data_IF_108381849093
#
_entry.id   IF_108381849093
#
_cell.length_a   1.000
_cell.length_b   1.000
_cell.length_c   1.000
_cell.angle_alpha   90.00
_cell.angle_beta   90.00
_cell.angle_gamma   90.00
#
_symmetry.space_group_name_H-M   'P 1'
#
loop_
_entity.id
_entity.type
_entity.pdbx_description
1 polymer ?
#
# COMPACT_ATOMS: atom_id res chain seq x y z
N UNK A 1 13.19 -33.37 53.37
CA UNK A 1 12.68 -34.80 52.87
C UNK A 1 11.69 -33.99 51.60
N UNK A 2 12.46 -34.51 50.18
CA UNK A 2 11.77 -34.05 49.05
C UNK A 2 10.83 -34.54 48.52
N UNK A 3 9.48 -33.68 48.05
CA UNK A 3 9.21 -34.34 46.60
C UNK A 3 8.49 -33.28 45.59
N UNK A 4 9.46 -33.19 44.42
CA UNK A 4 8.70 -32.88 43.50
C UNK A 4 7.87 -32.89 43.16
N UNK A 5 6.82 -31.95 42.38
CA UNK A 5 6.22 -32.34 40.89
C UNK A 5 6.04 -30.46 39.73
N UNK A 6 6.32 -30.49 38.44
CA UNK A 6 5.73 -29.31 38.64
C UNK A 6 4.64 -29.27 37.66
N UNK A 7 4.03 -27.74 37.47
CA UNK A 7 3.00 -27.33 36.36
C UNK A 7 3.12 -26.44 35.64
N UNK A 8 4.00 -26.72 34.09
CA UNK A 8 3.56 -26.43 32.95
C UNK A 8 2.13 -25.69 32.90
N UNK A 9 2.01 -24.27 33.05
CA UNK A 9 0.59 -24.13 32.66
C UNK A 9 1.20 -22.82 30.96
N UNK A 10 0.44 -22.62 30.03
CA UNK A 10 0.37 -22.15 28.98
C UNK A 10 1.60 -21.54 28.60
N UNK A 11 2.46 -21.28 27.72
CA UNK A 11 3.15 -20.29 27.02
C UNK A 11 1.96 -19.75 26.27
N UNK A 12 1.38 -18.77 26.66
CA UNK A 12 0.44 -17.91 25.99
C UNK A 12 1.32 -17.21 24.85
N UNK A 13 1.34 -17.96 23.63
CA UNK A 13 2.19 -17.41 22.18
C UNK A 13 2.08 -16.15 22.17
N UNK A 14 3.15 -15.27 22.46
CA UNK A 14 3.49 -14.11 21.93
C UNK A 14 3.93 -14.38 20.83
N UNK A 15 3.74 -14.47 19.43
CA UNK A 15 4.44 -15.00 18.09
C UNK A 15 5.44 -14.26 18.29
N UNK A 16 6.63 -14.86 18.48
CA UNK A 16 8.02 -14.60 17.98
C UNK A 16 8.42 -14.65 16.83
N UNK A 17 7.89 -12.95 16.35
CA UNK A 17 8.32 -12.63 15.18
C UNK A 17 9.33 -12.16 15.96
N UNK A 18 10.81 -12.76 15.28
CA UNK A 18 11.71 -12.40 15.10
C UNK A 18 12.46 -10.77 15.20
N UNK A 19 13.44 -10.43 15.47
CA UNK A 19 14.24 -8.83 15.16
C UNK A 19 14.28 -7.99 14.14
N UNK A 20 13.79 -8.72 13.34
CA UNK A 20 14.61 -8.06 11.91
C UNK A 20 13.17 -8.20 10.69
N UNK A 21 11.90 -7.67 10.95
CA UNK A 21 11.38 -7.28 9.96
C UNK A 21 10.98 -5.94 11.11
N UNK A 22 11.12 -5.07 9.67
CA UNK A 22 11.11 -3.27 10.65
C UNK A 22 9.19 -3.49 9.91
N UNK A 23 8.54 -3.85 11.12
CA UNK A 23 6.81 -3.77 10.84
C UNK A 23 7.17 -1.73 9.94
N UNK A 24 7.15 -1.89 8.84
CA UNK A 24 6.42 -1.17 8.15
C UNK A 24 4.98 -0.66 7.96
N UNK A 25 4.85 0.69 8.09
CA UNK A 25 3.63 1.32 8.51
C UNK A 25 2.63 1.14 7.28
N UNK A 26 0.99 0.70 7.07
CA UNK A 26 0.43 0.75 6.02
C UNK A 26 0.34 1.96 5.11
N UNK A 27 0.30 3.32 5.40
CA UNK A 27 0.93 4.01 4.46
C UNK A 27 1.87 4.50 4.55
N UNK A 28 3.66 3.95 4.76
CA UNK A 28 4.90 3.69 3.35
C UNK A 28 4.16 2.56 3.11
N UNK A 29 4.00 1.38 3.07
CA UNK A 29 3.31 0.20 2.21
C UNK A 29 2.78 0.89 1.01
N UNK A 30 1.43 2.06 1.22
CA UNK A 30 0.92 2.27 -0.03
C UNK A 30 1.64 3.00 -0.67
N UNK A 31 2.30 4.02 0.04
CA UNK A 31 3.05 5.27 -0.89
C UNK A 31 3.90 4.16 -1.84
N UNK A 32 5.05 3.12 -1.38
CA UNK A 32 5.91 2.65 -2.01
C UNK A 32 5.47 1.26 -3.28
N UNK A 33 4.06 1.16 -2.53
CA UNK A 33 3.03 0.76 -3.72
C UNK A 33 2.68 1.39 -5.07
N UNK A 34 1.93 2.43 -4.54
CA UNK A 34 1.55 3.48 -5.41
C UNK A 34 2.85 3.65 -6.23
N UNK A 35 3.94 4.08 -5.87
CA UNK A 35 5.39 4.70 -6.64
C UNK A 35 5.89 3.62 -7.73
N UNK A 36 5.51 2.17 -7.21
CA UNK A 36 5.77 0.92 -8.02
C UNK A 36 5.59 1.49 -9.59
N UNK A 37 6.67 0.35 -10.87
CA UNK A 37 6.21 0.79 -11.78
C UNK A 37 6.13 -0.76 -12.40
N UNK A 38 6.68 -1.39 -11.51
CA UNK A 38 6.12 -3.12 -11.90
C UNK A 38 4.96 -3.27 -12.62
N UNK A 39 4.93 -4.12 -13.55
CA UNK A 39 3.21 -4.27 -14.31
C UNK A 39 2.30 -5.18 -13.50
N UNK A 40 2.32 -5.75 -12.25
CA UNK A 40 1.80 -6.08 -11.25
C UNK A 40 1.68 -5.54 -9.97
N UNK A 41 2.32 -4.58 -10.06
CA UNK A 41 1.85 -2.98 -8.98
C UNK A 41 1.91 -1.90 -9.05
N UNK A 42 1.58 -1.00 -8.63
CA UNK A 42 1.91 0.47 -8.98
C UNK A 42 0.58 1.07 -9.33
N UNK A 43 0.32 2.10 -9.57
CA UNK A 43 -0.86 2.97 -9.45
C UNK A 43 -0.99 2.53 -11.02
N UNK A 44 -0.35 2.40 -12.31
CA UNK A 44 -1.01 1.47 -13.27
C UNK A 44 -1.15 0.17 -13.18
N UNK A 45 -1.07 -0.45 -12.44
CA UNK A 45 -2.07 -2.15 -12.01
C UNK A 45 -3.07 -1.82 -11.28
N UNK A 46 -3.21 -0.59 -9.82
CA UNK A 46 -4.21 -0.56 -9.94
C UNK A 46 -5.49 0.29 -10.40
N UNK A 47 -5.34 1.17 -11.57
CA UNK A 47 -6.10 1.55 -12.49
C UNK A 47 -6.76 0.63 -13.24
N UNK A 48 -5.62 -0.53 -13.99
CA UNK A 48 -5.91 -1.57 -14.54
C UNK A 48 -7.09 -2.20 -13.76
N UNK A 49 -6.75 -2.48 -12.75
CA UNK A 49 -7.41 -2.96 -11.92
C UNK A 49 -8.81 -2.85 -11.58
N UNK A 50 -9.08 -1.77 -11.30
CA UNK A 50 -9.92 -0.46 -10.95
C UNK A 50 -11.02 -0.95 -12.61
N UNK A 51 -10.62 -0.66 -13.60
CA UNK A 51 -10.86 -1.39 -15.07
C UNK A 51 -11.38 -2.33 -15.19
N UNK A 52 -11.07 -3.38 -14.95
CA UNK A 52 -11.48 -5.32 -14.98
C UNK A 52 -12.42 -5.08 -13.73
N UNK A 53 -12.92 -4.15 -12.67
CA UNK A 53 -13.87 -4.62 -11.56
C UNK A 53 -14.77 -3.22 -12.10
N UNK A 54 -15.07 -2.45 -13.02
CA UNK A 54 -15.70 -1.57 -13.23
C UNK A 54 -15.81 -0.35 -12.09
N UNK A 55 -14.62 -0.29 -11.16
CA UNK A 55 -14.43 0.95 -10.61
C UNK A 55 -13.47 1.79 -10.98
N UNK A 56 -13.28 1.75 -11.89
CA UNK A 56 -12.05 2.87 -12.81
C UNK A 56 -12.26 3.87 -12.05
N UNK A 57 -13.72 4.87 -12.37
CA UNK A 57 -14.25 6.12 -12.66
C UNK A 57 -14.22 6.51 -10.62
N UNK A 58 -14.13 5.45 -10.19
CA UNK A 58 -14.29 5.56 -8.46
C UNK A 58 -12.82 5.82 -8.09
N UNK A 59 -11.93 5.21 -8.25
CA UNK A 59 -10.25 5.49 -8.23
C UNK A 59 -9.84 6.72 -8.64
N UNK A 60 -10.38 6.77 -10.22
CA UNK A 60 -9.92 8.41 -10.68
C UNK A 60 -10.46 9.46 -10.28
N UNK A 61 -11.58 9.50 -9.28
CA UNK A 61 -12.61 10.19 -8.75
C UNK A 61 -11.26 10.69 -7.30
N UNK A 62 -11.25 9.48 -6.19
CA UNK A 62 -9.97 9.39 -5.13
C UNK A 62 -8.90 11.09 -5.97
N UNK A 63 -8.16 10.70 -7.09
CA UNK A 63 -7.23 11.30 -7.10
C UNK A 63 -7.85 12.51 -7.39
N UNK A 64 -8.51 13.24 -8.07
CA UNK A 64 -9.21 14.09 -7.82
C UNK A 64 -10.20 14.88 -7.29
N UNK A 65 -10.13 14.68 -5.80
CA UNK A 65 -11.18 15.10 -4.88
C UNK A 65 -10.07 15.48 -3.52
N UNK A 66 -10.37 16.56 -3.50
CA UNK A 66 -9.50 16.97 -2.64
C UNK A 66 -9.62 16.93 -0.94
N UNK A 67 -10.51 15.36 -0.31
CA UNK A 67 -10.35 14.91 0.22
C UNK A 67 -11.53 13.90 0.33
N UNK A 68 -11.50 12.72 -0.18
CA UNK A 68 -11.88 11.77 -0.85
C UNK A 68 -12.18 10.92 0.44
N UNK A 69 -13.85 10.79 0.18
CA UNK A 69 -14.35 9.87 1.49
C UNK A 69 -13.90 8.31 1.41
N UNK A 70 -13.85 8.02 2.88
CA UNK A 70 -14.01 6.15 2.78
C UNK A 70 -14.49 5.62 1.84
N UNK A 71 -13.95 4.73 1.83
CA UNK A 71 -14.69 3.54 0.82
C UNK A 71 -15.36 2.52 1.17
N UNK A 72 -15.75 1.31 0.20
CA UNK A 72 -15.98 0.13 1.37
C UNK A 72 -15.43 -1.18 0.83
N UNK A 73 -15.28 -2.09 2.40
CA UNK A 73 -14.48 -3.04 2.12
C UNK A 73 -14.30 -4.05 1.06
N UNK A 74 -15.86 -3.92 -0.04
CA UNK A 74 -15.61 -4.86 -1.22
C UNK A 74 -15.16 -4.17 -1.82
N UNK A 75 -15.20 -3.08 -2.24
CA UNK A 75 -13.98 -1.84 -3.38
C UNK A 75 -12.57 -2.56 -2.93
N UNK A 76 -12.10 -2.41 -1.45
CA UNK A 76 -10.56 -2.99 -1.24
C UNK A 76 -10.51 -4.17 -2.18
N UNK A 77 -11.27 -5.10 -1.57
CA UNK A 77 -11.09 -6.56 -2.16
C UNK A 77 -10.94 -7.11 -3.43
N UNK A 78 -11.91 -6.18 -4.01
CA UNK A 78 -11.85 -6.27 -5.25
C UNK A 78 -10.62 -5.72 -6.61
N UNK A 79 -10.43 -4.53 -5.86
CA UNK A 79 -9.19 -3.85 -6.51
C UNK A 79 -7.42 -4.40 -5.84
N UNK A 80 -7.35 -5.05 -4.57
CA UNK A 80 -6.66 -5.85 -3.93
C UNK A 80 -6.45 -7.11 -3.70
N UNK A 81 -5.73 -7.87 -5.02
CA UNK A 81 -5.88 -9.45 -4.87
C UNK A 81 -5.62 -10.27 -2.97
N UNK A 82 -6.07 -11.23 -2.52
CA UNK A 82 -6.15 -11.74 -1.81
C UNK A 82 -4.26 -11.91 -1.51
N UNK A 83 -3.34 -12.27 -2.10
CA UNK A 83 -2.38 -12.38 -2.45
C UNK A 83 -1.56 -10.85 -1.55
N UNK A 84 -2.16 -10.09 -2.05
CA UNK A 84 -1.58 -8.64 -1.53
C UNK A 84 -2.06 -8.40 -0.29
N UNK A 85 -3.33 -8.61 -0.12
CA UNK A 85 -3.52 -8.24 1.17
C UNK A 85 -3.27 -9.32 2.67
N UNK A 86 -2.35 -10.56 2.01
CA UNK A 86 -1.22 -10.98 2.68
C UNK A 86 -0.03 -10.34 2.90
N UNK A 87 0.05 -10.14 1.88
CA UNK A 87 1.73 -9.96 2.11
C UNK A 87 1.92 -8.34 2.96
N UNK A 88 0.58 -6.94 2.51
CA UNK A 88 0.41 -6.46 3.61
C UNK A 88 0.78 -6.64 5.09
N UNK A 89 -0.27 -7.46 5.15
CA UNK A 89 -0.38 -7.95 7.17
C UNK A 89 0.94 -8.95 7.63
N UNK A 90 1.66 -9.40 6.88
CA UNK A 90 2.90 -10.31 6.38
C UNK A 90 3.81 -8.85 7.29
N UNK A 91 3.77 -7.60 6.08
CA UNK A 91 5.08 -6.50 6.45
C UNK A 91 4.40 -5.62 7.50
N UNK A 92 3.02 -5.42 7.90
CA UNK A 92 2.78 -4.48 9.10
C UNK A 92 2.24 -5.50 10.25
N UNK A 93 2.16 -6.28 10.54
CA UNK A 93 2.18 -7.22 11.46
C UNK A 93 0.37 -6.85 11.53
N UNK A 94 -0.35 -6.41 10.97
CA UNK A 94 -1.91 -6.68 11.09
C UNK A 94 -2.53 -7.52 10.90
N UNK A 95 -3.32 -8.06 11.13
CA UNK A 95 -4.27 -8.82 10.56
C UNK A 95 -5.37 -8.80 9.00
N UNK A 96 -5.51 -9.59 8.53
CA UNK A 96 -6.30 -9.53 7.10
C UNK A 96 -7.68 -8.10 7.61
N UNK A 97 -8.35 -8.64 8.40
CA UNK A 97 -9.45 -7.95 8.25
C UNK A 97 -9.31 -6.51 9.06
N UNK A 98 -8.09 -6.34 9.76
CA UNK A 98 -7.56 -5.17 10.27
C UNK A 98 -6.83 -3.90 9.21
N UNK A 99 -6.43 -5.10 8.19
CA UNK A 99 -5.20 -4.66 6.69
C UNK A 99 -6.83 -3.81 6.21
N UNK A 100 -7.94 -4.47 5.88
CA UNK A 100 -8.67 -4.43 5.00
C UNK A 100 -9.73 -3.11 5.99
N UNK A 101 -10.04 -3.09 6.99
CA UNK A 101 -10.43 -1.84 7.68
C UNK A 101 -9.85 -0.29 7.60
N UNK A 102 -8.65 -0.88 7.78
CA UNK A 102 -7.91 0.25 7.91
C UNK A 102 -7.67 0.85 5.93
N UNK A 103 -7.06 0.32 5.25
CA UNK A 103 -7.37 0.28 3.67
C UNK A 103 -8.28 1.33 3.28
N UNK A 104 -9.90 0.59 3.90
CA UNK A 104 -11.05 1.60 3.76
C UNK A 104 -10.57 3.16 3.72
N UNK A 105 -9.93 3.76 4.54
CA UNK A 105 -9.52 5.20 5.28
C UNK A 105 -8.46 5.26 4.37
N UNK A 106 -7.57 4.41 4.30
CA UNK A 106 -5.83 4.97 3.52
C UNK A 106 -5.85 5.11 2.17
N UNK A 107 -6.73 4.17 1.68
CA UNK A 107 -6.12 3.59 0.13
C UNK A 107 -6.63 5.10 -0.63
N UNK A 108 -7.75 5.55 -0.53
CA UNK A 108 -8.26 6.77 -1.60
C UNK A 108 -7.34 7.89 -0.80
N UNK A 109 -7.05 8.39 0.36
CA UNK A 109 -6.26 9.45 0.61
C UNK A 109 -4.96 8.91 -0.05
N UNK A 110 -4.01 7.72 -0.43
CA UNK A 110 -2.82 7.43 -0.68
C UNK A 110 -3.05 7.54 -1.86
N UNK A 111 -4.07 7.18 -2.85
CA UNK A 111 -4.46 7.80 -4.18
C UNK A 111 -4.37 9.12 -4.30
N UNK A 112 -5.37 9.85 -3.76
CA UNK A 112 -4.70 11.48 -4.52
C UNK A 112 -3.47 11.88 -3.60
N UNK A 113 -2.84 11.42 -2.65
CA UNK A 113 -1.42 11.96 -2.55
C UNK A 113 -0.83 11.82 -3.92
N UNK A 114 -0.83 10.45 -4.31
CA UNK A 114 0.45 10.14 -5.49
C UNK A 114 -0.23 10.30 -6.66
N UNK A 115 -1.31 10.96 -6.96
CA UNK A 115 -1.68 12.03 -8.01
C UNK A 115 -1.17 13.25 -7.67
N UNK A 116 -1.63 14.12 -6.69
CA UNK A 116 -1.34 15.09 -6.80
C UNK A 116 0.32 15.24 -6.68
N UNK A 117 0.94 14.67 -5.86
CA UNK A 117 2.65 14.31 -6.16
C UNK A 117 3.14 14.50 -7.15
N UNK A 118 2.21 13.11 -7.87
CA UNK A 118 2.91 13.47 -9.39
C UNK A 118 2.45 15.11 -10.16
N UNK A 119 1.53 15.44 -9.80
CA UNK A 119 1.19 17.10 -10.89
C UNK A 119 2.42 17.98 -10.59
N UNK A 120 2.70 18.16 -9.54
CA UNK A 120 4.01 18.94 -9.48
C UNK A 120 5.49 18.41 -9.74
N UNK A 121 5.97 17.31 -10.34
CA UNK A 121 6.90 16.88 -10.81
C UNK A 121 6.60 17.09 -11.88
N UNK A 122 6.13 17.86 -12.75
CA UNK A 122 5.93 17.87 -14.33
C UNK A 122 7.24 18.90 -14.53
N UNK A 123 7.68 19.79 -13.58
CA UNK A 123 8.61 20.69 -14.08
C UNK A 123 10.45 20.38 -13.39
N UNK A 124 10.71 18.73 -13.18
CA UNK A 124 12.09 18.95 -12.37
C UNK A 124 12.99 17.71 -13.33
N UNK A 125 13.18 17.26 -14.35
CA UNK A 125 14.12 17.32 -15.08
C UNK A 125 14.63 18.70 -15.65
N UNK A 126 15.54 19.52 -15.25
CA UNK A 126 16.33 20.62 -15.85
C UNK A 126 17.68 19.69 -15.86
N UNK A 127 18.01 18.42 -16.87
CA UNK A 127 19.22 17.78 -16.87
C UNK A 127 19.42 17.27 -18.19
N UNK A 128 18.94 18.09 -19.09
CA UNK A 128 19.83 17.74 -20.61
C UNK A 128 20.73 18.78 -21.07
N UNK A 129 21.68 18.81 -20.59
CA UNK A 129 23.09 19.60 -21.25
C UNK A 129 23.16 18.55 -22.40
N UNK A 130 22.35 18.10 -23.97
CA UNK A 130 22.97 18.10 -24.70
C UNK A 130 23.01 19.15 -26.01
N UNK A 131 24.22 19.67 -25.35
CA UNK A 131 25.14 20.36 -26.88
C UNK A 131 24.79 20.67 -28.39
N UNK A 132 24.27 21.64 -28.89
CA UNK A 132 24.39 22.09 -30.05
C UNK A 132 25.29 22.42 -30.89
N UNK A 133 25.63 21.09 -31.77
CA UNK A 133 27.29 21.27 -32.07
C UNK A 133 27.08 21.54 -33.67
N UNK A 134 26.02 22.42 -34.12
CA UNK A 134 25.71 22.79 -35.57
C UNK A 134 24.78 24.20 -35.63
N UNK A 135 24.93 25.25 -34.87
CA UNK A 135 24.84 26.21 -36.07
C UNK A 135 25.72 27.14 -36.05
N UNK A 136 26.21 27.06 -36.95
CA UNK A 136 26.93 28.00 -38.32
C UNK A 136 26.75 29.20 -38.07
#
# INVERSE_FOLDING_TARGET
MMTTHPRFGPMRGKSAVGPWLAEISLDSWLDAFLADNAPERGYAYLMRQAADTGLYDVVRRWGQTGNPAPTDAATVLLLLPSDMLAEIGRRTGLRRDEVVARLVEELPVAVRQHTVGKRFNRFGHAGCAGEDPMRR
#
